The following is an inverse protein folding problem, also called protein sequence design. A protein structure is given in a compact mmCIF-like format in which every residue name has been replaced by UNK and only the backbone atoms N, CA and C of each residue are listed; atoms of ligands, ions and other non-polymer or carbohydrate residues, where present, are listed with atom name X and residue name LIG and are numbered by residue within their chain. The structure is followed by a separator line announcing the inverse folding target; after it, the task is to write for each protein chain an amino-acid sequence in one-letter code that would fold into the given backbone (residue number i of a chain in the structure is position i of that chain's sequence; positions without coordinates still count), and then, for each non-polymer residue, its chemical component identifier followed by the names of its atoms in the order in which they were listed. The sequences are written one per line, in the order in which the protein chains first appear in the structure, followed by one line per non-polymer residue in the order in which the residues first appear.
data_IF_220296116728
#
_entry.id   IF_220296116728
#
_cell.length_a   1.000
_cell.length_b   1.000
_cell.length_c   1.000
_cell.angle_alpha   90.00
_cell.angle_beta   90.00
_cell.angle_gamma   90.00
#
_symmetry.space_group_name_H-M   'P 1'
#
loop_
_entity.id
_entity.type
_entity.pdbx_description
1 polymer ?
#
# COMPACT_ATOMS: atom_id res chain seq x y z
N UNK A 1 -17.17 20.49 -8.59
CA UNK A 1 -16.85 20.32 -7.63
C UNK A 1 -15.10 19.62 -7.22
N UNK A 2 -14.98 20.26 -6.68
CA UNK A 2 -13.63 19.54 -5.73
C UNK A 2 -13.20 18.18 -4.90
N UNK A 3 -12.87 17.61 -4.93
CA UNK A 3 -12.75 16.16 -4.38
C UNK A 3 -11.49 16.10 -3.98
N UNK A 4 -11.18 16.84 -3.05
CA UNK A 4 -9.69 16.85 -2.79
C UNK A 4 -9.70 16.65 -1.07
N UNK A 5 -10.84 16.81 -0.21
CA UNK A 5 -10.98 16.69 1.10
C UNK A 5 -11.97 15.61 1.64
N UNK A 6 -11.99 15.08 2.98
CA UNK A 6 -13.00 14.14 3.52
C UNK A 6 -14.23 15.05 3.32
N UNK A 7 -14.25 16.12 3.42
CA UNK A 7 -15.27 16.63 3.54
C UNK A 7 -16.49 16.99 1.86
N UNK A 8 -15.53 17.37 1.16
CA UNK A 8 -16.11 17.33 -0.10
C UNK A 8 -16.39 16.01 -0.09
N UNK A 9 -15.43 14.72 -0.14
CA UNK A 9 -15.84 13.69 -0.08
C UNK A 9 -17.60 12.82 0.04
N UNK A 10 -17.44 13.76 1.45
CA UNK A 10 -18.80 13.09 2.21
C UNK A 10 -19.82 13.62 1.16
N UNK A 11 -19.81 14.82 1.20
CA UNK A 11 -20.78 15.80 0.32
C UNK A 11 -21.06 15.45 -0.54
N UNK A 12 -19.72 14.97 -1.52
CA UNK A 12 -20.34 14.28 -2.89
C UNK A 12 -21.13 12.72 -2.62
N UNK A 13 -20.84 11.78 -1.76
CA UNK A 13 -21.52 10.79 -2.03
C UNK A 13 -22.42 11.23 -1.63
N UNK A 14 -23.14 11.89 -0.53
CA UNK A 14 -24.71 12.30 -0.12
C UNK A 14 -25.26 12.76 -1.40
N UNK A 15 -24.73 13.57 -1.97
CA UNK A 15 -25.07 14.18 -3.27
C UNK A 15 -25.38 13.24 -4.13
N UNK A 16 -24.96 12.02 -4.39
CA UNK A 16 -25.07 11.34 -5.74
C UNK A 16 -26.28 10.18 -5.07
N UNK A 17 -26.66 9.62 -3.62
CA UNK A 17 -27.05 9.10 -2.94
C UNK A 17 -28.53 9.80 -2.90
N UNK A 18 -28.48 10.76 -3.10
CA UNK A 18 -29.77 11.55 -3.02
C UNK A 18 -31.05 11.34 -1.90
N UNK A 19 -30.24 11.16 -0.54
CA UNK A 19 -31.02 11.01 0.49
C UNK A 19 -30.66 11.49 1.81
N UNK A 20 -30.87 12.13 2.63
CA UNK A 20 -30.76 12.95 3.27
C UNK A 20 -30.69 12.11 4.94
N UNK A 21 -30.83 10.76 5.17
CA UNK A 21 -31.28 9.93 5.89
C UNK A 21 -29.90 8.95 6.23
N UNK A 22 -29.19 9.10 5.09
CA UNK A 22 -27.31 8.04 5.37
C UNK A 22 -26.54 9.18 5.59
N UNK A 23 -26.64 10.22 6.18
CA UNK A 23 -25.33 11.38 6.50
C UNK A 23 -24.56 10.20 7.06
N UNK A 24 -25.20 9.74 8.74
CA UNK A 24 -24.13 9.03 9.75
C UNK A 24 -23.55 7.90 9.09
N UNK A 25 -23.73 7.14 8.07
CA UNK A 25 -23.50 6.09 7.35
C UNK A 25 -22.38 6.27 5.87
N UNK A 26 -22.12 7.51 6.19
CA UNK A 26 -21.62 7.80 4.80
C UNK A 26 -19.61 7.69 5.19
N UNK A 27 -19.37 7.83 6.24
CA UNK A 27 -18.05 7.69 7.38
C UNK A 27 -18.02 6.01 7.32
N UNK A 28 -18.92 5.17 7.15
CA UNK A 28 -18.45 3.74 7.14
C UNK A 28 -18.25 2.95 6.05
N UNK A 29 -19.25 3.86 4.51
CA UNK A 29 -18.80 3.66 3.16
C UNK A 29 -17.91 4.13 2.65
N UNK A 30 -17.13 4.80 3.52
CA UNK A 30 -15.66 5.79 3.01
C UNK A 30 -15.02 4.29 3.63
N UNK A 31 -14.73 3.99 4.85
CA UNK A 31 -13.65 2.92 5.42
C UNK A 31 -14.13 2.14 4.77
N UNK A 32 -15.38 1.17 4.42
CA UNK A 32 -15.52 0.06 3.50
C UNK A 32 -14.73 0.57 2.64
N UNK A 33 -14.40 1.19 2.03
CA UNK A 33 -14.00 1.76 0.49
C UNK A 33 -12.39 1.61 0.58
N UNK A 34 -11.52 2.36 1.79
CA UNK A 34 -10.71 2.56 1.88
C UNK A 34 -9.78 1.03 2.20
N UNK A 35 -10.83 0.79 3.08
CA UNK A 35 -10.26 -1.33 3.04
C UNK A 35 -9.50 -1.67 1.60
N UNK A 36 -11.18 -1.63 0.95
CA UNK A 36 -10.69 -2.57 -0.42
C UNK A 36 -9.90 -2.20 -1.48
N UNK A 37 -9.98 -0.61 -1.27
CA UNK A 37 -8.81 0.33 -2.13
C UNK A 37 -7.62 -0.17 -1.58
N UNK A 38 -7.49 -0.33 -0.64
CA UNK A 38 -5.38 -0.67 0.12
C UNK A 38 -5.72 -2.57 0.20
N UNK A 39 -6.33 -3.18 -0.39
CA UNK A 39 -6.29 -4.53 -0.42
C UNK A 39 -6.47 -4.67 -2.25
N UNK A 40 -6.10 -3.79 -2.82
CA UNK A 40 -5.52 -4.12 -4.57
C UNK A 40 -4.79 -3.93 -4.73
N UNK A 41 -4.14 -4.72 -5.18
CA UNK A 41 -2.44 -4.43 -5.19
C UNK A 41 -2.26 -3.61 -6.83
N UNK A 42 -3.44 -3.02 -7.79
CA UNK A 42 -2.97 -2.07 -8.39
C UNK A 42 -2.74 -0.73 -7.75
N UNK A 43 -3.22 -0.63 -6.43
CA UNK A 43 -2.71 0.55 -5.68
C UNK A 43 -1.21 0.41 -5.50
N UNK A 44 -0.43 -0.57 -5.44
CA UNK A 44 1.22 -0.21 -5.27
C UNK A 44 1.70 -0.09 -6.77
N UNK A 45 1.73 2.09 -6.20
CA UNK A 45 1.86 2.96 -7.27
C UNK A 45 3.33 3.86 -6.31
N UNK A 46 4.32 4.67 -6.88
CA UNK A 46 5.22 4.97 -6.42
C UNK A 46 5.13 6.07 -5.45
N UNK A 47 3.52 6.57 -5.38
CA UNK A 47 3.48 7.84 -4.25
C UNK A 47 3.24 7.07 -2.96
N UNK A 48 2.78 5.94 -3.15
CA UNK A 48 2.77 5.23 -1.93
C UNK A 48 3.84 4.30 -1.49
N UNK A 49 5.40 4.64 -1.89
CA UNK A 49 6.51 3.72 -1.68
C UNK A 49 7.44 4.79 -0.12
N UNK A 50 7.73 4.01 0.62
CA UNK A 50 8.26 4.73 1.75
C UNK A 50 9.39 3.89 1.73
N UNK A 51 10.70 4.67 2.52
CA UNK A 51 11.69 4.24 2.96
C UNK A 51 11.84 4.23 4.35
N UNK A 52 12.08 3.74 5.33
CA UNK A 52 12.67 3.29 6.61
C UNK A 52 13.73 2.49 7.21
N UNK A 53 14.78 3.22 8.46
CA UNK A 53 15.19 2.64 8.81
C UNK A 53 15.29 1.52 9.33
N UNK A 54 15.69 0.17 9.79
CA UNK A 54 14.74 -0.88 10.81
C UNK A 54 15.99 -0.77 11.68
N UNK A 55 15.24 -1.27 12.90
CA UNK A 55 16.19 -1.39 13.82
C UNK A 55 16.12 -2.65 14.64
N UNK A 56 17.15 -3.80 14.73
CA UNK A 56 16.92 -5.01 15.09
C UNK A 56 17.29 -5.10 16.84
N UNK A 57 16.73 -6.11 17.00
CA UNK A 57 17.14 -6.52 18.36
C UNK A 57 18.10 -7.52 18.39
N UNK A 58 18.50 -8.19 19.14
CA UNK A 58 19.43 -9.36 19.53
C UNK A 58 20.07 -10.55 18.89
N UNK A 59 18.78 -10.98 18.97
CA UNK A 59 18.44 -11.97 18.00
C UNK A 59 18.46 -11.89 16.23
N UNK A 60 18.07 -10.23 16.54
CA UNK A 60 18.02 -10.53 14.46
C UNK A 60 16.48 -10.08 13.96
N UNK A 61 15.89 -9.77 14.62
CA UNK A 61 14.79 -9.29 14.64
C UNK A 61 14.04 -8.09 14.29
N UNK A 62 13.36 -7.42 13.57
CA UNK A 62 12.31 -6.17 13.08
C UNK A 62 11.37 -6.03 13.33
N UNK A 63 10.73 -5.15 13.50
CA UNK A 63 9.50 -5.14 13.75
C UNK A 63 8.94 -4.53 12.35
N UNK A 64 7.68 -5.12 11.63
CA UNK A 64 7.19 -4.23 10.76
C UNK A 64 6.76 -3.41 10.79
N UNK A 65 6.63 -1.88 9.95
CA UNK A 65 6.01 -0.66 10.15
C UNK A 65 4.34 -1.18 10.25
N UNK A 66 3.41 -0.32 11.15
CA UNK A 66 2.50 -0.73 11.09
C UNK A 66 1.39 -0.39 9.75
N UNK A 67 2.37 0.49 9.07
CA UNK A 67 1.72 0.87 7.86
C UNK A 67 2.08 0.40 7.08
N UNK A 68 2.84 -0.50 6.77
CA UNK A 68 3.15 -1.71 5.41
C UNK A 68 2.07 -2.46 5.23
N UNK A 69 2.41 -2.38 3.89
CA UNK A 69 1.61 -3.19 2.64
C UNK A 69 1.92 -4.15 1.78
N UNK A 70 3.64 -3.83 1.32
CA UNK A 70 4.15 -4.73 0.31
C UNK A 70 5.16 -4.45 0.45
N UNK A 71 6.46 -5.30 1.13
CA UNK A 71 7.93 -4.72 0.59
C UNK A 71 8.40 -5.03 -0.75
N UNK A 72 9.38 -3.66 -1.35
CA UNK A 72 9.18 -3.43 -2.76
C UNK A 72 11.10 -3.96 -2.46
N UNK A 73 11.98 -3.48 -1.75
CA UNK A 73 13.37 -3.96 -1.52
C UNK A 73 13.80 -3.95 0.05
N UNK A 74 14.84 -4.50 0.50
CA UNK A 74 15.21 -4.42 1.78
C UNK A 74 16.79 -4.57 1.67
N UNK A 75 17.81 -3.53 2.28
CA UNK A 75 18.99 -3.67 2.03
C UNK A 75 20.01 -3.74 3.39
N UNK A 76 21.10 -4.02 3.05
CA UNK A 76 21.50 -3.67 4.30
C UNK A 76 22.92 -3.18 3.87
N UNK A 77 23.41 -2.02 4.23
CA UNK A 77 24.65 -1.37 3.86
C UNK A 77 24.58 -0.98 2.73
N UNK A 78 23.51 -0.46 1.68
CA UNK A 78 23.20 -0.34 0.04
C UNK A 78 23.12 -1.74 -0.32
N UNK A 79 23.55 -2.56 0.15
CA UNK A 79 23.16 -4.66 -0.92
C UNK A 79 22.08 -5.20 -0.32
N UNK A 80 21.26 -5.15 -1.60
CA UNK A 80 19.88 -5.48 -1.61
C UNK A 80 19.97 -6.96 -0.55
N UNK A 81 19.18 -7.16 0.04
CA UNK A 81 18.58 -8.78 0.76
C UNK A 81 18.00 -9.63 0.21
N UNK A 82 18.14 -11.00 0.26
CA UNK A 82 17.48 -12.08 -0.94
C UNK A 82 16.47 -12.82 0.45
N UNK A 83 14.83 -12.62 -0.24
CA UNK A 83 13.97 -13.09 0.68
C UNK A 83 14.08 -14.26 0.74
N UNK A 84 14.03 -15.30 1.57
CA UNK A 84 13.62 -16.68 1.68
C UNK A 84 12.57 -17.42 2.55
N UNK A 85 12.52 -18.38 2.88
CA UNK A 85 11.75 -18.97 3.26
C UNK A 85 11.35 -19.09 5.10
N UNK A 86 11.21 -18.58 5.97
CA UNK A 86 11.28 -19.16 7.13
C UNK A 86 12.00 -19.89 7.77
N UNK A 87 11.65 -21.21 7.30
CA UNK A 87 12.33 -22.32 7.55
C UNK A 87 13.58 -22.94 6.96
N UNK A 88 13.68 -22.00 5.83
CA UNK A 88 15.18 -22.17 5.49
C UNK A 88 15.86 -21.08 5.71
N UNK A 89 15.75 -20.09 6.40
CA UNK A 89 16.35 -19.03 7.46
C UNK A 89 16.94 -19.91 8.61
N UNK A 90 15.55 -20.43 9.23
CA UNK A 90 15.62 -21.39 10.83
C UNK A 90 16.76 -22.47 10.39
N UNK A 91 17.15 -23.32 9.18
CA UNK A 91 17.61 -23.78 9.46
C UNK A 91 19.11 -23.79 8.80
N UNK A 92 19.31 -22.22 8.97
CA UNK A 92 21.22 -21.84 9.29
C UNK A 92 21.84 -22.26 10.65
N UNK A 93 22.50 -22.32 10.49
CA UNK A 93 23.33 -21.94 11.66
C UNK A 93 24.09 -20.79 12.32
N UNK A 94 23.46 -20.61 13.25
CA UNK A 94 23.41 -19.39 14.42
C UNK A 94 25.31 -18.74 13.96
N UNK A 95 24.79 -17.32 13.23
CA UNK A 95 26.46 -16.36 12.98
C UNK A 95 25.57 -14.98 12.70
N UNK A 96 26.78 -14.15 13.01
CA UNK A 96 26.34 -12.96 13.38
C UNK A 96 27.65 -12.66 12.35
N UNK A 97 26.91 -11.20 11.79
CA UNK A 97 27.83 -10.30 10.78
C UNK A 97 26.69 -9.73 9.53
N UNK A 98 26.98 -9.22 8.50
CA UNK A 98 26.04 -8.42 7.63
C UNK A 98 25.52 -9.35 7.19
N UNK A 99 24.07 -8.81 7.01
CA UNK A 99 22.96 -9.94 6.87
C UNK A 99 23.18 -10.12 5.22
N UNK A 100 22.55 -11.33 4.39
CA UNK A 100 22.12 -11.36 3.05
C UNK A 100 21.21 -11.94 2.67
N UNK A 101 20.14 -13.00 3.64
CA UNK A 101 18.94 -12.53 3.70
C UNK A 101 17.87 -12.45 4.54
N UNK A 102 16.81 -12.26 4.48
CA UNK A 102 15.70 -12.33 5.12
C UNK A 102 14.54 -12.92 4.68
N UNK A 103 13.80 -13.37 6.18
CA UNK A 103 12.19 -13.88 6.32
C UNK A 103 11.28 -12.94 6.95
N UNK A 104 10.07 -13.62 6.66
CA UNK A 104 9.03 -13.06 7.47
C UNK A 104 8.16 -13.56 8.44
N UNK A 105 8.69 -13.27 9.82
CA UNK A 105 8.24 -14.08 11.15
C UNK A 105 7.04 -13.44 11.54
N UNK A 106 5.82 -13.59 11.38
CA UNK A 106 4.62 -13.12 12.03
C UNK A 106 4.43 -11.54 11.75
N UNK A 107 4.57 -10.45 12.60
CA UNK A 107 4.65 -9.38 12.14
C UNK A 107 6.02 -8.75 12.22
N UNK A 108 7.01 -9.40 11.54
CA UNK A 108 8.83 -9.23 12.17
C UNK A 108 9.33 -9.59 11.35
N UNK A 109 10.67 -9.15 10.54
CA UNK A 109 11.09 -9.84 9.78
C UNK A 109 12.64 -10.30 10.52
N UNK A 110 12.94 -11.63 9.55
CA UNK A 110 14.36 -12.01 10.98
C UNK A 110 15.11 -11.85 9.75
N UNK A 111 16.79 -11.16 10.02
CA UNK A 111 17.67 -11.40 9.19
C UNK A 111 18.40 -12.28 9.19
N UNK A 112 19.44 -13.09 8.23
CA UNK A 112 20.26 -13.50 8.60
C UNK A 112 21.76 -13.49 7.60
N UNK A 113 22.96 -13.94 7.95
CA UNK A 113 23.77 -13.49 9.34
C UNK A 113 22.85 -12.66 10.34
N UNK A 114 22.78 -12.46 12.07
CA UNK A 114 22.26 -11.78 12.56
C UNK A 114 22.83 -10.12 12.64
N UNK A 115 22.09 -9.39 12.17
CA UNK A 115 22.95 -7.74 12.18
C UNK A 115 23.56 -7.27 13.41
N UNK A 116 25.05 -7.14 13.15
CA UNK A 116 25.85 -6.14 14.35
C UNK A 116 25.19 -4.58 14.34
N UNK A 117 25.60 -4.07 15.51
CA UNK A 117 24.97 -2.80 15.49
C UNK A 117 25.50 -1.56 14.64
N UNK A 118 26.78 -1.87 13.81
CA UNK A 118 27.04 -1.09 12.74
C UNK A 118 26.33 -1.36 11.61
N UNK A 119 25.60 -2.75 10.77
CA UNK A 119 24.60 -2.62 9.66
C UNK A 119 23.49 -1.81 10.16
N UNK A 120 23.45 -1.03 8.75
CA UNK A 120 22.30 -0.41 8.45
C UNK A 120 21.14 -1.00 7.71
N UNK A 121 20.54 -1.55 8.05
CA UNK A 121 19.10 -2.09 7.21
C UNK A 121 17.89 -1.11 7.04
N UNK A 122 17.62 -0.71 5.42
CA UNK A 122 16.47 -0.25 5.05
C UNK A 122 15.57 -0.98 4.54
N UNK A 123 14.45 -0.42 4.61
CA UNK A 123 13.08 -0.87 3.74
C UNK A 123 12.85 0.02 3.32
N UNK A 124 12.35 -0.25 1.94
CA UNK A 124 11.20 0.30 1.11
C UNK A 124 10.44 -0.44 0.88
N UNK A 125 9.23 0.01 1.04
CA UNK A 125 7.91 -0.87 0.88
C UNK A 125 6.66 0.12 0.66
N UNK A 126 5.57 -0.55 0.15
CA UNK A 126 4.24 0.16 0.07
C UNK A 126 3.62 0.36 0.95
N UNK A 127 3.08 1.53 1.46
CA UNK A 127 2.68 1.72 2.16
C UNK A 127 0.97 2.23 2.69
N UNK A 128 0.37 2.13 3.89
CA UNK A 128 -1.17 2.69 3.63
C UNK A 128 -1.20 3.81 4.26
N UNK A 129 -1.53 4.97 3.69
CA UNK A 129 -1.56 6.17 4.28
C UNK A 129 -2.45 6.15 5.27
N UNK A 130 -2.71 6.96 6.33
CA UNK A 130 -3.79 7.30 7.70
C UNK A 130 -5.19 7.46 6.81
N UNK A 131 -6.33 6.73 7.57
CA UNK A 131 -7.71 6.56 6.93
C UNK A 131 -7.94 7.69 6.86
N UNK A 132 -9.03 8.58 6.19
CA UNK A 132 -9.70 9.62 5.39
C UNK A 132 -10.80 9.65 7.36
N UNK A 133 -10.62 11.01 7.80
CA UNK A 133 -10.75 11.21 9.04
C UNK A 133 -11.45 12.68 8.78
N UNK A 134 -11.85 13.73 10.42
CA UNK A 134 -12.43 15.01 10.41
C UNK A 134 -11.29 15.29 10.86
N UNK A 135 -10.07 14.67 11.20
CA UNK A 135 -8.90 15.13 11.43
C UNK A 135 -7.84 14.77 10.94
N UNK A 136 -7.76 13.63 9.79
CA UNK A 136 -7.02 13.92 8.43
C UNK A 136 -7.79 14.17 6.83
N UNK A 137 -8.07 15.10 6.85
CA UNK A 137 -8.74 15.35 5.87
C UNK A 137 -8.60 14.78 4.00
N UNK A 138 -7.15 14.94 4.29
CA UNK A 138 -6.70 14.24 3.19
C UNK A 138 -5.62 13.05 3.01
N UNK A 139 -5.38 12.10 2.03
CA UNK A 139 -4.11 11.55 2.07
C UNK A 139 -3.81 11.29 0.19
N UNK A 140 -2.76 11.01 0.00
CA UNK A 140 -2.25 11.05 -1.13
C UNK A 140 -3.08 10.07 -1.99
N UNK A 141 -4.13 9.29 -1.74
CA UNK A 141 -4.47 8.55 -2.65
C UNK A 141 -5.63 8.75 -3.05
N UNK A 142 -6.19 9.76 -2.22
CA UNK A 142 -7.55 10.38 -2.88
C UNK A 142 -7.40 12.23 -3.57
N UNK A 143 -5.72 12.23 -3.37
CA UNK A 143 -4.98 12.96 -4.13
C UNK A 143 -5.18 12.51 -5.66
N UNK A 144 -4.44 11.20 -6.09
CA UNK A 144 -4.02 10.72 -6.92
C UNK A 144 -5.30 10.31 -7.32
N UNK A 145 -6.52 9.88 -7.10
CA UNK A 145 -7.75 8.86 -7.44
C UNK A 145 -9.11 9.23 -6.64
N UNK A 146 -9.20 10.33 -6.52
CA UNK A 146 -10.68 10.78 -6.15
C UNK A 146 -11.74 10.21 -6.38
N UNK A 147 -11.85 9.49 -7.50
CA UNK A 147 -13.17 8.39 -8.28
C UNK A 147 -12.96 7.55 -7.83
N UNK A 148 -11.94 7.12 -7.31
CA UNK A 148 -11.71 5.56 -6.85
C UNK A 148 -12.48 5.47 -5.56
N UNK A 149 -12.53 6.69 -4.76
CA UNK A 149 -12.89 7.11 -3.41
C UNK A 149 -13.83 7.11 -3.55
N UNK A 150 -14.69 8.10 -4.71
CA UNK A 150 -16.22 8.08 -4.43
C UNK A 150 -16.91 6.86 -5.64
N UNK A 151 -16.57 6.24 -6.08
CA UNK A 151 -17.30 4.96 -7.10
C UNK A 151 -17.13 4.03 -6.10
N UNK A 152 -16.07 3.62 -5.20
CA UNK A 152 -16.10 2.90 -4.57
C UNK A 152 -16.95 3.00 -2.83
N UNK A 153 -17.77 4.20 -2.81
CA UNK A 153 -17.95 4.02 -1.08
C UNK A 153 -19.56 4.19 -1.49
N UNK A 154 -19.67 4.49 -3.10
CA UNK A 154 -21.07 4.46 -3.75
C UNK A 154 -21.10 3.10 -3.92
N UNK A 155 -20.46 1.89 -4.46
CA UNK A 155 -20.86 0.74 -4.46
C UNK A 155 -21.32 -0.04 -3.22
N UNK A 156 -20.37 0.57 -1.90
CA UNK A 156 -20.63 -0.06 -0.52
C UNK A 156 -22.46 0.83 0.06
N UNK A 157 -22.44 1.62 -0.47
CA UNK A 157 -23.89 2.48 0.17
C UNK A 157 -24.77 1.55 -0.82
N UNK A 158 -24.46 1.58 -1.94
CA UNK A 158 -25.68 0.51 -2.72
C UNK A 158 -25.84 -0.84 -2.15
N UNK A 159 -24.61 -1.36 -1.83
CA UNK A 159 -25.08 -2.78 -1.18
C UNK A 159 -25.89 -2.53 0.53
N UNK A 160 -25.34 -1.58 0.75
CA UNK A 160 -26.44 -1.28 1.83
C UNK A 160 -27.46 -0.91 1.83
N UNK A 161 -28.05 -0.15 0.61
CA UNK A 161 -29.52 -0.49 0.52
C UNK A 161 -29.92 -1.47 -0.22
N UNK A 162 -29.21 -2.29 -0.83
CA UNK A 162 -29.98 -3.53 -1.49
C UNK A 162 -30.46 -3.24 -3.07
N UNK A 163 -29.08 -2.08 -3.56
CA UNK A 163 -29.40 -1.33 -4.84
C UNK A 163 -28.67 -1.96 -5.81
N UNK A 164 -28.73 -1.90 -7.32
CA UNK A 164 -27.96 -2.26 -8.43
C UNK A 164 -26.90 -1.27 -7.97
N UNK A 165 -25.67 -1.79 -7.25
CA UNK A 165 -24.63 -1.43 -7.82
C UNK A 165 -23.47 -1.43 -8.82
N UNK A 166 -23.76 -1.84 -10.18
CA UNK A 166 -22.97 -2.56 -11.18
C UNK A 166 -22.20 -1.04 -11.60
N UNK A 167 -22.70 -0.36 -12.13
CA UNK A 167 -22.39 1.39 -12.60
C UNK A 167 -21.60 1.73 -11.63
N UNK A 168 -21.75 1.81 -10.54
CA UNK A 168 -20.62 2.50 -9.68
C UNK A 168 -19.40 1.32 -9.38
N UNK A 169 -19.43 -0.18 -9.89
CA UNK A 169 -18.67 -0.85 -9.28
C UNK A 169 -18.16 -0.32 -10.80
N UNK A 170 -18.11 -0.55 -12.33
CA UNK A 170 -17.54 0.36 -13.49
C UNK A 170 -16.93 1.12 -13.22
N UNK A 171 -17.05 1.97 -12.62
CA UNK A 171 -16.88 3.29 -12.60
C UNK A 171 -15.44 3.28 -11.93
N UNK A 172 -15.85 2.63 -10.42
CA UNK A 172 -14.49 2.25 -9.26
C UNK A 172 -13.33 0.97 -9.88
N UNK A 173 -13.73 0.22 -11.11
CA UNK A 173 -12.62 -0.47 -11.92
C UNK A 173 -12.04 0.04 -13.01
N UNK A 174 -12.52 0.78 -13.62
CA UNK A 174 -12.16 2.02 -14.34
C UNK A 174 -10.74 2.91 -14.17
N UNK A 175 -11.47 3.55 -12.85
CA UNK A 175 -10.63 4.70 -12.20
C UNK A 175 -9.01 3.72 -11.41
N UNK A 176 -9.39 2.40 -11.29
CA UNK A 176 -8.22 1.54 -10.34
C UNK A 176 -7.29 1.34 -11.61
N UNK A 177 -7.85 0.72 -12.82
CA UNK A 177 -7.03 0.96 -14.24
C UNK A 177 -6.22 1.99 -14.56
N UNK A 178 -7.10 3.36 -14.75
CA UNK A 178 -5.94 4.26 -15.22
C UNK A 178 -5.31 4.75 -13.92
N UNK A 179 -5.05 4.20 -12.37
CA UNK A 179 -4.19 4.60 -11.76
C UNK A 179 -2.90 3.77 -12.30
N UNK A 180 -3.29 2.82 -12.27
CA UNK A 180 -2.02 1.90 -12.51
C UNK A 180 -1.71 2.20 -13.69
N UNK A 181 -2.48 2.13 -14.81
CA UNK A 181 -1.80 3.12 -15.90
C UNK A 181 -0.74 4.15 -16.32
N UNK A 182 -0.77 5.12 -15.01
CA UNK A 182 -0.73 6.13 -15.15
C UNK A 182 0.77 5.70 -14.63
N UNK A 183 0.87 5.20 -13.39
CA UNK A 183 1.73 4.76 -12.30
C UNK A 183 2.92 3.88 -13.11
N UNK A 184 2.59 2.95 -13.94
CA UNK A 184 3.56 2.44 -15.54
C UNK A 184 4.28 3.42 -16.09
N UNK A 185 3.64 4.81 -16.71
CA UNK A 185 4.05 5.50 -17.46
C UNK A 185 5.13 6.47 -16.77
N UNK A 186 4.84 6.57 -15.88
CA UNK A 186 5.90 7.39 -14.59
C UNK A 186 7.07 6.52 -14.69
N UNK A 187 6.97 5.38 -14.20
CA UNK A 187 7.81 4.39 -14.00
C UNK A 187 9.30 4.59 -15.04
N UNK A 188 8.26 4.48 -16.31
CA UNK A 188 9.36 4.08 -17.50
C UNK A 188 9.47 5.39 -18.07
N UNK A 189 9.18 6.43 -17.53
CA UNK A 189 9.51 7.67 -18.53
C UNK A 189 11.05 7.64 -18.27
N UNK A 190 11.53 8.09 -19.42
CA UNK A 190 12.97 8.54 -19.79
C UNK A 190 14.50 7.54 -19.48
N UNK A 191 13.65 5.89 -19.26
CA UNK A 191 14.47 4.76 -19.50
C UNK A 191 14.05 4.45 -20.71
N UNK A 192 15.62 4.31 -21.27
CA UNK A 192 15.83 3.59 -22.59
C UNK A 192 15.67 1.78 -22.28
N UNK A 193 14.75 0.97 -22.73
CA UNK A 193 14.49 -0.02 -22.21
C UNK A 193 16.09 -1.03 -23.00
N UNK A 194 16.20 -2.08 -22.01
CA UNK A 194 17.57 -2.43 -22.22
C UNK A 194 17.26 -3.76 -22.66
N UNK A 195 17.33 -4.59 -23.53
CA UNK A 195 16.70 -5.73 -23.64
C UNK A 195 17.82 -6.48 -23.25
N UNK A 196 18.18 -7.12 -22.10
CA UNK A 196 19.62 -8.24 -21.57
C UNK A 196 18.95 -9.31 -22.88
N UNK A 197 20.44 -9.49 -23.52
CA UNK A 197 20.30 -10.58 -24.03
C UNK A 197 20.27 -11.89 -23.23
N UNK A 198 19.80 -12.82 -23.85
CA UNK A 198 19.38 -13.90 -23.66
C UNK A 198 20.86 -14.78 -23.30
N UNK A 199 21.61 -15.39 -22.58
CA UNK A 199 22.63 -15.87 -22.51
C UNK A 199 21.85 -17.66 -23.29
N UNK A 200 22.38 -17.82 -24.62
CA UNK A 200 22.21 -19.02 -24.86
C UNK A 200 23.18 -20.08 -24.28
#
# INVERSE_FOLDING_TARGET
MSLTTYSELKASIANWIDRTNLTDQIPDFIKLAENRIFADKRTRIPPLEKKVVLATDSEGFSRIPTDYLESISLFCDDVPLQRISLDQLMSFTAQSGKPSYFARHTYMFKFFPTPTSSNQLELIYYYQPADLSDSNATNIMLEQAPSVYLYGALVEAAKYLGADGSRWEEGYQTGLNKLLEHSRGSEFSGSTPVMQAGYA
#
